data_IF_103544104343
#
_entry.id   IF_103544104343
#
_cell.length_a   1.000
_cell.length_b   1.000
_cell.length_c   1.000
_cell.angle_alpha   90.00
_cell.angle_beta   90.00
_cell.angle_gamma   90.00
#
_symmetry.space_group_name_H-M   'P 1'
#
loop_
_entity.id
_entity.type
_entity.pdbx_description
1 polymer ?
#
# COMPACT_ATOMS: atom_id res chain seq x y z
N UNK A 1 -15.64 -9.52 -25.26
CA UNK A 1 -15.34 -10.37 -23.79
C UNK A 1 -14.13 -9.57 -22.77
N UNK A 2 -12.78 -9.71 -23.30
CA UNK A 2 -11.61 -9.96 -22.94
C UNK A 2 -10.85 -8.14 -22.42
N UNK A 3 -11.78 -7.46 -23.24
CA UNK A 3 -11.91 -6.01 -22.97
C UNK A 3 -12.41 -5.94 -21.45
N UNK A 4 -13.42 -6.25 -21.32
CA UNK A 4 -14.12 -5.85 -19.53
C UNK A 4 -13.38 -6.89 -18.80
N UNK A 5 -12.59 -7.66 -18.41
CA UNK A 5 -11.30 -7.98 -17.54
C UNK A 5 -10.52 -6.87 -17.64
N UNK A 6 -9.97 -6.42 -18.58
CA UNK A 6 -8.55 -5.42 -18.24
C UNK A 6 -9.46 -4.21 -17.47
N UNK A 7 -10.53 -3.97 -18.20
CA UNK A 7 -11.32 -2.80 -17.41
C UNK A 7 -11.68 -2.85 -15.84
N UNK A 8 -11.95 -4.53 -15.62
CA UNK A 8 -12.27 -4.25 -13.83
C UNK A 8 -11.13 -5.04 -13.53
N UNK A 9 -9.72 -5.47 -13.78
CA UNK A 9 -8.98 -5.44 -13.16
C UNK A 9 -8.04 -4.07 -12.84
N UNK A 10 -8.30 -3.27 -13.55
CA UNK A 10 -7.57 -1.89 -13.64
C UNK A 10 -8.44 -0.91 -12.57
N UNK A 11 -9.91 -0.98 -12.65
CA UNK A 11 -10.53 -0.66 -11.87
C UNK A 11 -11.00 -0.99 -10.42
N UNK A 12 -10.18 -2.43 -10.10
CA UNK A 12 -10.19 -2.67 -8.49
C UNK A 12 -8.23 -2.49 -8.50
N UNK A 13 -7.95 -2.08 -9.16
CA UNK A 13 -6.11 -1.65 -9.27
C UNK A 13 -5.97 -0.16 -8.94
N UNK A 14 -7.09 0.45 -9.33
CA UNK A 14 -7.38 2.05 -9.16
C UNK A 14 -7.83 1.93 -7.90
N UNK A 15 -8.91 1.53 -7.64
CA UNK A 15 -9.49 1.60 -6.01
C UNK A 15 -8.29 1.28 -4.69
N UNK A 16 -7.46 0.11 -5.33
CA UNK A 16 -6.30 -0.13 -4.50
C UNK A 16 -5.18 0.80 -4.14
N UNK A 17 -5.10 1.87 -5.28
CA UNK A 17 -4.55 3.21 -5.54
C UNK A 17 -4.93 4.03 -4.23
N UNK A 18 -6.37 4.30 -4.93
CA UNK A 18 -6.69 5.25 -3.83
C UNK A 18 -7.14 5.20 -1.95
N UNK A 19 -7.00 3.79 -1.86
CA UNK A 19 -7.36 3.76 -0.33
C UNK A 19 -5.77 3.46 -0.16
N UNK A 20 -4.36 3.26 -1.04
CA UNK A 20 -2.92 3.62 -0.45
C UNK A 20 -2.87 4.89 -0.30
N UNK A 21 -3.54 5.80 -1.32
CA UNK A 21 -3.33 7.37 -0.97
C UNK A 21 -4.00 8.10 0.30
N UNK A 22 -5.14 7.06 0.65
CA UNK A 22 -5.81 7.52 2.25
C UNK A 22 -5.54 6.65 2.89
N UNK A 23 -4.46 5.83 3.31
CA UNK A 23 -3.67 5.31 4.01
C UNK A 23 -4.51 3.69 4.88
N UNK A 24 -5.45 3.56 4.02
CA UNK A 24 -6.15 2.40 4.38
C UNK A 24 -5.74 1.10 3.17
N UNK A 25 -4.42 0.83 4.46
CA UNK A 25 -3.92 -0.43 4.16
C UNK A 25 -4.97 -1.98 3.93
N UNK A 26 -5.63 -1.87 5.25
CA UNK A 26 -6.47 -3.14 4.97
C UNK A 26 -7.16 -3.13 3.96
N UNK A 27 -7.81 -2.13 3.47
CA UNK A 27 -8.71 -2.02 1.67
C UNK A 27 -7.73 -2.69 0.69
N UNK A 28 -6.37 -1.85 0.99
CA UNK A 28 -5.29 -2.51 -0.22
C UNK A 28 -5.31 -3.82 -0.49
N UNK A 29 -5.15 -4.45 1.22
CA UNK A 29 -5.05 -5.49 1.09
C UNK A 29 -6.38 -6.76 0.93
N UNK A 30 -7.22 -6.36 1.48
CA UNK A 30 -8.31 -6.77 0.56
C UNK A 30 -8.44 -6.83 -0.75
N UNK A 31 -8.20 -5.71 -1.81
CA UNK A 31 -8.14 -5.28 -2.97
C UNK A 31 -7.42 -6.34 -3.98
N UNK A 32 -6.16 -6.45 -3.09
CA UNK A 32 -5.25 -7.77 -3.50
C UNK A 32 -5.76 -9.01 -4.16
N UNK A 33 -6.57 -9.58 -2.96
CA UNK A 33 -7.11 -11.15 -3.32
C UNK A 33 -8.42 -11.23 -4.17
N UNK A 34 -8.93 -10.15 -4.15
CA UNK A 34 -9.87 -9.83 -5.63
C UNK A 34 -8.99 -9.90 -7.38
N UNK A 35 -8.32 -8.63 -6.61
CA UNK A 35 -6.78 -8.73 -8.12
C UNK A 35 -6.38 -10.45 -8.73
N UNK A 36 -5.70 -11.08 -7.48
CA UNK A 36 -5.25 -12.16 -8.11
C UNK A 36 -6.17 -13.31 -8.08
N UNK A 37 -7.34 -13.20 -8.53
CA UNK A 37 -8.71 -14.08 -8.81
C UNK A 37 -8.53 -13.73 -10.19
N UNK A 38 -8.62 -12.37 -10.42
CA UNK A 38 -8.94 -11.68 -11.97
C UNK A 38 -7.52 -12.17 -12.32
N UNK A 39 -6.38 -11.75 -12.15
CA UNK A 39 -5.20 -12.63 -12.56
C UNK A 39 -5.17 -13.82 -12.65
N UNK A 40 -5.63 -14.90 -12.02
CA UNK A 40 -5.26 -16.41 -12.42
C UNK A 40 -6.27 -16.90 -13.41
N UNK A 41 -7.62 -15.77 -13.58
CA UNK A 41 -8.67 -15.91 -15.07
C UNK A 41 -8.20 -15.72 -16.37
N UNK A 42 -6.91 -15.17 -16.53
CA UNK A 42 -6.21 -14.82 -17.63
C UNK A 42 -5.58 -16.11 -18.50
N UNK A 43 -5.97 -15.63 -19.76
CA UNK A 43 -5.19 -16.84 -20.57
C UNK A 43 -3.63 -16.11 -20.69
N UNK A 44 -2.78 -17.03 -20.59
CA UNK A 44 -1.43 -16.54 -20.82
C UNK A 44 -1.10 -16.03 -22.16
N UNK A 45 -0.17 -15.10 -22.67
CA UNK A 45 0.44 -14.75 -23.86
C UNK A 45 -0.66 -14.33 -24.95
N UNK A 46 -1.34 -13.57 -24.18
CA UNK A 46 -2.10 -12.53 -25.41
C UNK A 46 -1.61 -10.96 -25.69
N UNK A 47 -0.88 -10.58 -26.45
CA UNK A 47 -0.41 -9.34 -27.09
C UNK A 47 -1.14 -7.99 -26.56
N UNK A 48 -2.41 -8.12 -26.60
CA UNK A 48 -3.37 -6.75 -26.32
C UNK A 48 -3.21 -7.29 -24.90
N UNK A 49 -3.01 -7.68 -24.01
CA UNK A 49 -2.85 -7.12 -22.61
C UNK A 49 -1.49 -6.43 -22.27
N UNK A 50 -1.04 -6.06 -23.13
CA UNK A 50 0.43 -5.43 -22.57
C UNK A 50 0.05 -3.86 -21.75
N UNK A 51 -0.87 -3.53 -22.61
CA UNK A 51 -1.13 -2.38 -22.45
C UNK A 51 -1.78 -1.83 -20.74
N UNK A 52 -2.61 -2.60 -20.39
CA UNK A 52 -3.29 -3.12 -19.14
C UNK A 52 -2.07 -3.61 -18.00
N UNK A 53 -1.30 -5.01 -18.24
CA UNK A 53 -0.35 -5.18 -17.24
C UNK A 53 0.88 -3.97 -16.99
N UNK A 54 0.84 -3.24 -18.17
CA UNK A 54 1.86 -2.30 -17.60
C UNK A 54 1.30 -1.33 -17.17
N UNK A 55 0.10 -0.53 -17.09
CA UNK A 55 -0.78 0.19 -16.07
C UNK A 55 -0.71 -0.43 -14.51
N UNK A 56 -1.50 -1.71 -14.46
CA UNK A 56 -1.27 -2.81 -13.14
C UNK A 56 -0.17 -2.64 -12.08
N UNK A 57 0.91 -2.62 -13.12
CA UNK A 57 2.70 -2.55 -12.72
C UNK A 57 3.19 -0.90 -12.60
N UNK A 58 2.39 0.13 -12.76
CA UNK A 58 2.09 1.34 -12.77
C UNK A 58 1.89 1.60 -11.12
N UNK A 59 0.46 1.23 -11.10
CA UNK A 59 -0.34 1.14 -9.95
C UNK A 59 0.66 0.15 -8.77
N UNK A 60 1.05 -0.48 -8.59
CA UNK A 60 1.78 -1.42 -8.01
C UNK A 60 3.14 -0.93 -7.25
N UNK A 61 4.13 -0.47 -8.34
CA UNK A 61 5.02 0.54 -7.89
C UNK A 61 4.56 2.20 -6.69
N UNK A 62 3.54 2.98 -7.71
CA UNK A 62 3.04 3.55 -6.59
C UNK A 62 2.11 3.49 -5.09
N UNK A 63 2.19 2.43 -5.20
CA UNK A 63 1.29 1.47 -3.83
C UNK A 63 2.47 1.18 -3.12
N UNK A 64 3.75 0.37 -3.65
CA UNK A 64 4.73 0.19 -2.86
C UNK A 64 5.23 1.77 -2.24
N UNK A 65 5.37 2.73 -3.09
CA UNK A 65 6.22 4.02 -2.68
C UNK A 65 5.46 4.78 -1.42
N UNK A 66 4.19 4.80 -1.53
CA UNK A 66 3.33 4.95 -0.32
C UNK A 66 3.40 3.92 0.61
N UNK A 67 3.25 2.56 0.62
CA UNK A 67 3.63 2.40 1.75
C UNK A 67 5.46 2.04 2.44
N UNK A 68 6.22 2.54 1.71
CA UNK A 68 7.13 2.69 1.86
C UNK A 68 7.35 4.26 2.98
N UNK A 69 6.74 5.18 2.03
CA UNK A 69 6.40 6.58 3.30
C UNK A 69 6.16 6.12 4.08
N UNK A 70 4.57 5.78 4.02
CA UNK A 70 3.79 5.67 5.76
C UNK A 70 4.53 4.14 6.54
N UNK A 71 5.29 3.52 6.55
CA UNK A 71 6.70 2.99 6.97
C UNK A 71 7.16 4.10 7.97
N UNK A 72 7.73 4.99 6.91
CA UNK A 72 8.80 5.05 7.20
C UNK A 72 8.29 6.75 8.43
N UNK A 73 6.84 7.23 7.99
CA UNK A 73 6.18 8.11 8.91
C UNK A 73 6.03 7.59 10.36
N UNK A 74 5.76 6.42 10.48
CA UNK A 74 5.36 5.23 11.73
C UNK A 74 6.43 5.13 12.30
N UNK A 75 7.78 5.18 11.75
CA UNK A 75 9.25 4.70 11.98
C UNK A 75 9.48 5.93 13.15
N UNK A 76 9.39 6.96 12.26
CA UNK A 76 10.12 8.83 13.11
C UNK A 76 8.78 9.07 14.54
N UNK A 77 7.66 8.48 13.75
CA UNK A 77 6.81 9.14 15.23
C UNK A 77 7.18 8.13 16.49
N UNK A 78 7.33 6.69 15.94
CA UNK A 78 8.36 5.82 17.44
C UNK A 78 9.07 6.54 17.92
N UNK A 79 9.86 6.55 16.94
CA UNK A 79 11.44 6.92 17.47
C UNK A 79 11.04 8.19 18.56
N UNK A 80 10.29 9.40 18.08
CA UNK A 80 9.76 10.71 18.52
C UNK A 80 9.45 10.39 20.14
N UNK A 81 8.44 9.28 20.02
CA UNK A 81 7.74 8.80 21.19
C UNK A 81 8.67 8.37 22.45
N UNK A 82 9.71 7.02 22.05
CA UNK A 82 10.59 7.02 22.70
C UNK A 82 11.14 7.64 23.19
N UNK A 83 11.92 8.81 22.64
CA UNK A 83 12.93 9.73 22.57
C UNK A 83 12.15 10.58 23.80
N UNK A 84 10.88 11.30 23.98
CA UNK A 84 9.87 11.92 24.50
C UNK A 84 10.28 11.37 25.94
N UNK A 85 9.39 9.83 25.90
CA UNK A 85 9.31 9.26 27.16
C UNK A 85 10.64 9.21 27.92
N UNK A 86 11.78 8.52 27.38
CA UNK A 86 12.82 9.22 28.12
C UNK A 86 13.63 10.06 28.69
N UNK A 87 13.53 11.26 27.61
CA UNK A 87 13.51 12.50 28.80
C UNK A 87 12.89 12.45 30.01
N UNK A 88 11.51 12.26 29.65
CA UNK A 88 10.34 12.71 30.63
C UNK A 88 10.83 11.84 31.60
N UNK A 89 11.10 10.18 31.76
CA UNK A 89 11.72 9.59 33.07
C UNK A 89 13.19 9.88 33.63
N UNK A 90 13.96 10.54 32.67
CA UNK A 90 15.17 11.25 33.38
C UNK A 90 15.18 12.09 34.47
N UNK A 91 13.99 13.16 33.72
CA UNK A 91 13.51 14.29 34.56
C UNK A 91 13.03 13.73 36.16
N UNK A 92 12.04 12.90 36.25
CA UNK A 92 11.42 12.71 37.20
C UNK A 92 12.59 12.08 38.02
N UNK A 93 13.49 10.47 37.76
CA UNK A 93 14.39 9.95 38.08
C UNK A 93 15.30 11.34 39.13
N UNK A 94 15.84 12.24 38.20
CA UNK A 94 16.60 13.18 39.07
C UNK A 94 15.74 14.77 39.12
N UNK A 95 14.44 14.06 40.10
CA UNK A 95 13.65 14.99 40.98
C UNK A 95 13.51 14.45 41.96
N UNK A 96 14.28 13.15 42.07
CA UNK A 96 13.55 12.17 43.68
C UNK A 96 15.20 11.89 44.04
N UNK A 97 16.42 12.11 43.93
CA UNK A 97 17.75 12.20 43.92
C UNK A 97 17.87 13.33 44.29
#
# INVERSE_FOLDING_TARGET
MMLAWADEILAVSGGMLAMARAGDWAGVTAGEAERKRLLQALPANEPALLGPLKSLLAHNEEIKALAGSARDDISRALGQHQQAHRALSTYLQAAVD
#
